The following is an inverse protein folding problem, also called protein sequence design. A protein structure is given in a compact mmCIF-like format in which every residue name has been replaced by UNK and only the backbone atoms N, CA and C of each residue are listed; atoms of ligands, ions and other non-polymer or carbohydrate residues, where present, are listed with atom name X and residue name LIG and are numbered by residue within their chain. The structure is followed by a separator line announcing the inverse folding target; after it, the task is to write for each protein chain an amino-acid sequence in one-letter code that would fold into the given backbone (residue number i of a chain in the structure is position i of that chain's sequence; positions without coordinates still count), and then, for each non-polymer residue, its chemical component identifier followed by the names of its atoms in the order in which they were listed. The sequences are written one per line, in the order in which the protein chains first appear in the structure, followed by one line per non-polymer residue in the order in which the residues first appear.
data_IF_621168131312
#
_entry.id   IF_621168131312
#
_cell.length_a   1.000
_cell.length_b   1.000
_cell.length_c   1.000
_cell.angle_alpha   90.00
_cell.angle_beta   90.00
_cell.angle_gamma   90.00
#
_symmetry.space_group_name_H-M   'P 1'
#
loop_
_entity.id
_entity.type
_entity.pdbx_description
1 polymer ?
#
# COMPACT_ATOMS: atom_id res chain seq x y z
N UNK A 1 -2.81 7.32 14.14
CA UNK A 1 -2.96 8.79 13.38
C UNK A 1 -1.99 8.48 11.54
N UNK A 2 -2.49 8.30 10.40
CA UNK A 2 -1.59 8.40 10.07
C UNK A 2 -1.17 9.91 9.66
N UNK A 3 0.04 9.94 8.62
CA UNK A 3 0.65 11.50 8.11
C UNK A 3 -0.10 11.72 6.92
N UNK A 4 0.10 10.66 5.83
CA UNK A 4 -1.02 10.93 4.35
C UNK A 4 -2.03 9.51 4.50
N UNK A 5 -3.02 9.56 3.28
CA UNK A 5 -3.96 8.58 3.17
C UNK A 5 -4.22 8.78 1.66
N UNK A 6 -3.89 7.84 0.61
CA UNK A 6 -4.02 8.23 -0.69
C UNK A 6 -5.80 7.06 -0.87
N UNK A 7 -6.59 7.92 -2.09
CA UNK A 7 -7.52 7.52 -2.54
C UNK A 7 -7.90 5.95 -2.54
N UNK A 8 -8.88 5.28 -2.23
CA UNK A 8 -8.95 3.96 -1.80
C UNK A 8 -9.20 3.62 -3.57
N UNK A 9 -7.99 2.82 -4.29
CA UNK A 9 -8.14 1.93 -5.46
C UNK A 9 -8.08 0.54 -5.14
N UNK A 10 -9.17 0.13 -5.81
CA UNK A 10 -9.53 -1.15 -6.07
C UNK A 10 -9.83 -1.95 -4.42
N UNK A 11 -10.31 -1.32 -3.74
CA UNK A 11 -10.69 -1.88 -2.14
C UNK A 11 -9.60 -1.60 -1.27
N UNK A 12 -8.31 -0.96 -1.22
CA UNK A 12 -7.43 -0.68 -0.70
C UNK A 12 -6.65 1.12 -0.97
N UNK A 13 -6.30 1.05 0.02
CA UNK A 13 -5.98 2.48 0.48
C UNK A 13 -3.92 2.43 0.50
N UNK A 14 -3.51 3.10 0.22
CA UNK A 14 -1.91 3.64 0.66
C UNK A 14 -1.92 4.58 1.57
N UNK A 15 -1.07 4.27 2.72
CA UNK A 15 -1.39 4.72 3.76
C UNK A 15 0.05 5.37 4.51
N UNK A 16 0.53 6.61 4.97
CA UNK A 16 1.34 7.01 4.71
C UNK A 16 1.92 7.19 6.59
N UNK A 17 2.45 6.52 6.98
CA UNK A 17 2.59 6.32 8.70
C UNK A 17 4.56 6.74 8.81
N UNK A 18 5.27 7.92 9.24
CA UNK A 18 6.78 7.92 9.76
C UNK A 18 7.53 7.50 8.71
N UNK A 19 7.14 8.59 7.50
CA UNK A 19 7.89 8.38 6.14
C UNK A 19 7.56 6.51 5.92
N UNK A 20 6.89 6.06 6.21
CA UNK A 20 6.80 4.94 5.68
C UNK A 20 5.27 4.11 4.95
N UNK A 21 5.54 3.80 4.00
CA UNK A 21 4.00 3.35 3.76
C UNK A 21 3.58 2.17 3.60
N UNK A 22 2.31 1.99 3.49
CA UNK A 22 1.35 0.60 3.67
C UNK A 22 0.00 0.47 2.95
N UNK A 23 -0.41 -0.18 3.22
CA UNK A 23 -1.62 -0.24 2.53
C UNK A 23 -2.91 -1.11 3.49
N UNK A 24 -4.18 -0.09 3.41
CA UNK A 24 -5.14 -0.52 4.46
C UNK A 24 -6.40 -0.98 3.86
N UNK A 25 -7.40 -1.64 4.36
CA UNK A 25 -8.85 -1.73 3.53
C UNK A 25 -9.85 -0.41 4.10
N UNK A 26 -10.82 0.21 3.60
CA UNK A 26 -11.89 1.02 3.98
C UNK A 26 -12.38 0.67 5.59
N UNK A 27 -11.90 -0.47 5.62
CA UNK A 27 -12.22 -0.87 7.35
C UNK A 27 -10.96 -0.06 8.26
N UNK A 28 -9.98 0.46 7.82
CA UNK A 28 -9.01 0.74 8.49
C UNK A 28 -8.32 -0.77 9.00
N UNK A 29 -7.98 -1.32 8.38
CA UNK A 29 -7.57 -2.48 8.44
C UNK A 29 -6.28 -2.46 7.84
N UNK A 30 -5.12 -2.55 8.20
CA UNK A 30 -3.75 -2.87 7.92
C UNK A 30 -3.55 -4.32 7.02
N UNK A 31 -3.75 -4.31 5.69
CA UNK A 31 -3.58 -5.38 4.69
C UNK A 31 -1.83 -5.76 4.59
N UNK A 32 -1.11 -4.40 4.39
CA UNK A 32 0.32 -4.18 4.07
C UNK A 32 1.13 -3.62 5.36
N UNK A 33 2.20 -4.24 6.13
CA UNK A 33 2.59 -3.07 6.97
C UNK A 33 3.11 -1.88 6.40
N UNK A 34 3.15 -0.60 7.04
CA UNK A 34 4.00 0.22 7.31
C UNK A 34 5.37 -0.08 7.00
N UNK A 35 6.24 -0.61 5.83
CA UNK A 35 7.31 -0.93 6.07
C UNK A 35 8.21 -0.58 4.59
N UNK A 36 7.49 0.17 3.75
CA UNK A 36 7.83 0.64 2.61
C UNK A 36 8.34 1.88 2.76
N UNK A 37 9.41 2.47 1.66
CA UNK A 37 9.76 3.74 1.75
C UNK A 37 8.78 4.75 0.67
N UNK A 38 8.66 3.39 -0.04
CA UNK A 38 8.03 3.97 -1.45
C UNK A 38 6.17 3.39 -1.78
N UNK A 39 5.42 3.48 -1.94
CA UNK A 39 4.02 2.42 -2.38
C UNK A 39 3.54 3.42 -3.47
N UNK A 40 3.43 2.78 -4.66
CA UNK A 40 2.68 3.69 -5.49
C UNK A 40 1.29 2.67 -5.64
N UNK A 41 0.41 3.54 -5.84
CA UNK A 41 -1.51 3.07 -6.47
C UNK A 41 -1.47 1.77 -6.96
N UNK A 42 -2.65 1.26 -6.13
CA UNK A 42 -2.92 0.07 -6.94
C UNK A 42 -3.83 -0.14 -8.39
N UNK A 43 -3.10 -0.76 -9.30
CA UNK A 43 -3.74 -0.64 -10.52
C UNK A 43 -3.38 -2.49 -10.84
N UNK A 44 -4.46 -3.01 -11.65
CA UNK A 44 -4.42 -4.11 -12.24
C UNK A 44 -4.14 -5.31 -10.85
N UNK A 45 -4.60 -5.28 -9.90
CA UNK A 45 -4.34 -6.08 -8.97
C UNK A 45 -2.71 -6.24 -8.25
N UNK A 46 -2.04 -5.06 -8.86
CA UNK A 46 -0.48 -5.21 -8.17
C UNK A 46 -0.54 -3.64 -7.89
N UNK A 47 0.40 -3.02 -6.80
CA UNK A 47 1.05 -2.03 -6.20
C UNK A 47 2.82 -2.03 -6.02
N UNK A 48 3.32 -1.07 -6.89
CA UNK A 48 4.82 -0.74 -6.88
C UNK A 48 5.37 -0.62 -5.36
N UNK A 49 6.09 -1.47 -4.93
CA UNK A 49 6.08 -0.81 -3.87
C UNK A 49 8.13 -0.70 -3.42
N UNK A 50 8.43 0.06 -2.73
CA UNK A 50 10.25 -0.09 -2.47
C UNK A 50 10.60 -0.04 -1.22
N UNK A 51 11.44 -1.13 -1.32
CA UNK A 51 11.89 -1.52 0.62
C UNK A 51 13.24 -1.69 0.05
N UNK A 52 14.13 -0.87 1.01
CA UNK A 52 15.64 -0.72 0.93
C UNK A 52 16.67 -0.61 -0.61
N UNK A 53 16.21 0.55 -1.38
CA UNK A 53 16.64 0.62 -2.14
C UNK A 53 16.48 -0.85 -3.16
N UNK A 54 15.41 -1.84 -3.27
CA UNK A 54 15.46 -2.54 -4.13
C UNK A 54 13.72 -2.15 -4.46
N UNK A 55 13.24 -2.43 -6.03
CA UNK A 55 12.32 -2.04 -6.27
C UNK A 55 11.51 -3.38 -6.19
N UNK A 56 10.58 -3.56 -5.27
CA UNK A 56 9.83 -5.11 -5.09
C UNK A 56 8.40 -5.03 -5.63
N UNK A 57 9.08 -5.16 -6.93
CA UNK A 57 7.48 -5.26 -8.15
C UNK A 57 6.97 -6.24 -7.18
N UNK A 58 5.30 -6.31 -7.03
CA UNK A 58 4.50 -7.54 -6.66
C UNK A 58 4.42 -7.67 -5.12
N UNK A 59 3.45 -6.65 -4.42
CA UNK A 59 2.63 -6.71 -3.38
C UNK A 59 1.31 -7.18 -4.06
N UNK A 60 1.40 -8.71 -4.53
CA UNK A 60 -0.22 -9.35 -4.80
C UNK A 60 -0.93 -9.49 -3.36
N UNK A 61 -1.98 -8.85 -3.37
CA UNK A 61 -3.01 -8.83 -2.53
C UNK A 61 -4.37 -8.27 -2.81
N UNK A 62 -4.94 -8.41 -4.23
CA UNK A 62 -6.24 -8.25 -3.95
C UNK A 62 -6.90 -9.68 -4.46
N UNK A 63 -7.67 -10.26 -3.58
CA UNK A 63 -8.69 -11.16 -4.06
C UNK A 63 -9.60 -10.64 -5.27
N UNK A 64 -8.99 -11.11 -6.86
CA UNK A 64 -9.66 -11.07 -7.80
C UNK A 64 -11.04 -12.29 -7.44
N UNK A 65 -12.28 -11.24 -7.41
CA UNK A 65 -13.62 -11.88 -7.35
C UNK A 65 -13.57 -12.17 -9.05
#
# INVERSE_FOLDING_TARGET
MYDDAQPFEEGLSVVTKDDKKGFVNPQGKEIVPLVYENAEKFSEGLAAVKKEGKCVENCQNAPKE
#
